data_IF_674024740586
#
_entry.id   IF_674024740586
#
_cell.length_a   1.000
_cell.length_b   1.000
_cell.length_c   1.000
_cell.angle_alpha   90.00
_cell.angle_beta   90.00
_cell.angle_gamma   90.00
#
_symmetry.space_group_name_H-M   'P 1'
#
loop_
_entity.id
_entity.type
_entity.pdbx_description
1 polymer ?
#
# COMPACT_ATOMS: atom_id res chain seq x y z
N UNK A 1 -10.18 -3.47 -9.39
CA UNK A 1 -10.79 -4.27 -10.35
C UNK A 1 -10.87 -3.25 -11.35
N UNK A 2 -10.64 -4.08 -12.21
CA UNK A 2 -10.85 -2.92 -13.88
C UNK A 2 -12.61 -3.19 -13.76
N UNK A 3 -12.93 -1.85 -13.91
CA UNK A 3 -13.98 -1.16 -14.60
C UNK A 3 -13.63 -0.82 -16.05
N UNK A 4 -13.74 -2.05 -16.75
CA UNK A 4 -13.78 -1.95 -18.27
C UNK A 4 -15.07 -1.57 -18.74
N UNK A 5 -16.15 -0.85 -17.71
CA UNK A 5 -17.30 -0.44 -19.09
C UNK A 5 -17.39 1.23 -18.29
N UNK A 6 -16.39 1.57 -18.11
CA UNK A 6 -16.68 3.17 -17.98
C UNK A 6 -15.87 3.96 -19.56
N UNK A 7 -16.38 4.70 -19.81
CA UNK A 7 -15.79 5.05 -20.87
C UNK A 7 -14.97 6.62 -20.73
N UNK A 8 -13.83 6.66 -19.86
CA UNK A 8 -12.82 7.13 -19.58
C UNK A 8 -12.01 7.99 -21.12
N UNK A 9 -12.43 8.93 -20.72
CA UNK A 9 -11.31 9.95 -21.98
C UNK A 9 -10.82 10.88 -21.48
N UNK A 10 -10.08 11.58 -22.31
CA UNK A 10 -9.37 13.04 -22.05
C UNK A 10 -10.56 13.92 -21.14
N UNK A 11 -11.60 14.15 -21.77
CA UNK A 11 -12.46 14.99 -21.53
C UNK A 11 -13.19 14.87 -19.87
N UNK A 12 -13.48 13.54 -19.55
CA UNK A 12 -14.55 12.76 -18.50
C UNK A 12 -13.30 12.30 -17.35
N UNK A 13 -12.08 12.53 -18.00
CA UNK A 13 -10.94 11.74 -16.64
C UNK A 13 -11.06 12.67 -15.44
N UNK A 14 -11.15 13.75 -15.78
CA UNK A 14 -11.09 14.43 -14.41
C UNK A 14 -11.96 14.86 -13.46
N UNK A 15 -13.10 14.07 -13.67
CA UNK A 15 -14.36 14.45 -12.92
C UNK A 15 -14.09 12.73 -12.55
N UNK A 16 -13.76 11.74 -13.26
CA UNK A 16 -13.77 10.61 -12.45
C UNK A 16 -12.77 10.33 -11.93
N UNK A 17 -11.90 11.20 -11.76
CA UNK A 17 -10.90 11.54 -10.40
C UNK A 17 -11.19 11.89 -9.61
N UNK A 18 -12.12 13.12 -9.80
CA UNK A 18 -12.46 13.99 -8.48
C UNK A 18 -13.72 13.39 -7.65
N UNK A 19 -14.62 11.86 -8.47
CA UNK A 19 -15.47 11.82 -7.91
C UNK A 19 -15.16 10.25 -7.01
N UNK A 20 -13.88 9.96 -7.44
CA UNK A 20 -13.21 8.35 -6.53
C UNK A 20 -12.27 8.95 -5.56
N UNK A 21 -11.62 10.43 -5.95
CA UNK A 21 -10.83 10.95 -4.90
C UNK A 21 -12.11 11.66 -3.61
N UNK A 22 -13.23 12.00 -3.83
CA UNK A 22 -14.32 12.44 -2.91
C UNK A 22 -14.71 11.01 -1.98
N UNK A 23 -15.10 10.04 -2.83
CA UNK A 23 -15.29 8.49 -2.08
C UNK A 23 -14.13 7.75 -1.21
N UNK A 24 -12.62 8.32 -1.85
CA UNK A 24 -11.97 7.48 -1.10
C UNK A 24 -11.66 8.44 0.38
N UNK A 25 -12.18 9.76 0.01
CA UNK A 25 -11.79 10.54 1.00
C UNK A 25 -12.90 9.73 2.42
N UNK A 26 -13.75 9.75 2.43
CA UNK A 26 -15.00 9.48 2.77
C UNK A 26 -14.76 8.05 3.61
N UNK A 27 -14.22 7.34 2.82
CA UNK A 27 -14.21 5.80 3.42
C UNK A 27 -12.94 6.13 4.38
N UNK A 28 -11.96 6.95 3.94
CA UNK A 28 -10.55 7.13 4.64
C UNK A 28 -10.97 7.53 6.16
N UNK A 29 -11.95 9.14 6.27
CA UNK A 29 -12.43 9.14 7.31
C UNK A 29 -12.89 8.19 8.07
N UNK A 30 -13.59 7.51 7.55
CA UNK A 30 -14.76 6.49 8.31
C UNK A 30 -13.59 5.53 8.90
N UNK A 31 -12.72 4.86 8.14
CA UNK A 31 -11.85 3.77 8.59
C UNK A 31 -10.97 4.44 9.49
N UNK A 32 -10.07 5.50 9.74
CA UNK A 32 -9.34 6.08 10.08
C UNK A 32 -9.95 6.26 11.53
N UNK A 33 -11.21 7.09 11.62
CA UNK A 33 -12.00 7.49 12.84
C UNK A 33 -12.21 6.07 13.65
N UNK A 34 -11.97 4.82 13.10
CA UNK A 34 -12.80 3.52 13.71
C UNK A 34 -11.36 3.01 14.01
N UNK A 35 -10.24 3.15 13.40
CA UNK A 35 -8.94 3.03 14.32
C UNK A 35 -8.19 3.93 15.33
N UNK A 36 -9.06 5.04 15.31
CA UNK A 36 -8.38 5.93 16.09
C UNK A 36 -9.27 5.74 17.52
N UNK A 37 -10.82 5.08 17.31
CA UNK A 37 -11.61 5.01 18.36
C UNK A 37 -11.38 3.82 18.76
N UNK A 38 -10.56 2.54 18.17
CA UNK A 38 -10.19 1.46 18.68
C UNK A 38 -9.05 1.34 19.81
N UNK A 39 -8.04 1.90 19.36
CA UNK A 39 -7.04 2.41 19.67
C UNK A 39 -7.25 3.10 21.48
N UNK A 40 -7.54 3.97 21.93
CA UNK A 40 -8.23 4.29 22.66
C UNK A 40 -9.01 3.49 23.60
N UNK A 41 -10.17 2.61 23.33
CA UNK A 41 -10.94 1.96 23.98
C UNK A 41 -10.09 0.61 24.46
N UNK A 42 -9.11 -0.02 23.88
CA UNK A 42 -7.89 -0.76 24.31
C UNK A 42 -6.93 -0.03 25.42
N UNK A 43 -6.58 1.25 25.82
CA UNK A 43 -6.33 1.97 26.87
C UNK A 43 -7.22 2.37 27.98
N UNK A 44 -8.55 1.75 27.43
CA UNK A 44 -9.81 2.20 28.97
C UNK A 44 -10.02 3.13 28.62
N UNK A 45 -9.80 4.13 27.54
CA UNK A 45 -10.11 5.35 27.37
C UNK A 45 -11.23 5.57 27.10
N UNK A 46 -12.71 6.19 27.40
CA UNK A 46 -13.72 6.30 26.49
C UNK A 46 -14.00 6.05 25.40
N UNK A 47 -15.19 5.31 25.08
CA UNK A 47 -15.30 4.62 23.68
C UNK A 47 -16.34 5.76 23.05
N UNK A 48 -16.14 6.86 23.34
CA UNK A 48 -17.19 7.86 22.35
C UNK A 48 -16.09 8.49 21.24
N UNK A 49 -16.35 8.19 20.16
CA UNK A 49 -15.65 9.03 19.16
C UNK A 49 -16.02 10.44 18.61
N UNK A 50 -15.32 11.23 19.66
CA UNK A 50 -15.30 12.87 19.63
C UNK A 50 -15.19 13.16 18.45
N UNK A 51 -15.92 15.01 18.33
CA UNK A 51 -15.31 15.51 17.45
C UNK A 51 -14.09 15.52 17.34
N UNK A 52 -13.11 15.71 17.79
CA UNK A 52 -11.97 15.95 17.65
C UNK A 52 -11.36 14.82 16.91
N UNK A 53 -11.58 13.78 17.52
CA UNK A 53 -11.10 12.63 16.69
C UNK A 53 -11.93 12.61 15.35
N UNK A 54 -13.09 12.81 15.23
CA UNK A 54 -13.36 12.93 13.58
C UNK A 54 -12.99 14.69 12.78
N UNK A 55 -12.05 15.16 13.14
CA UNK A 55 -11.31 16.28 12.65
C UNK A 55 -10.33 15.64 12.54
N UNK A 56 -9.39 15.02 13.26
CA UNK A 56 -8.35 14.24 13.52
C UNK A 56 -7.86 13.30 12.21
N UNK A 57 -9.15 12.60 11.76
CA UNK A 57 -9.25 11.51 10.87
C UNK A 57 -9.43 12.11 9.53
N UNK A 58 -10.26 13.02 9.42
CA UNK A 58 -10.62 13.86 8.28
C UNK A 58 -8.84 14.58 7.63
N UNK A 59 -8.33 15.41 8.99
CA UNK A 59 -6.93 15.43 8.46
C UNK A 59 -6.30 15.04 7.98
N UNK A 60 -5.98 13.27 8.41
CA UNK A 60 -5.02 12.51 7.74
C UNK A 60 -5.67 11.43 6.45
N UNK A 61 -7.20 11.71 6.65
CA UNK A 61 -7.34 11.47 5.14
C UNK A 61 -6.64 12.11 4.18
N UNK A 62 -6.87 13.86 4.37
CA UNK A 62 -6.51 14.46 3.22
C UNK A 62 -5.01 14.49 3.26
N UNK A 63 -4.40 14.38 3.80
CA UNK A 63 -2.43 14.00 3.99
C UNK A 63 -2.05 13.03 3.11
N UNK A 64 -2.99 11.94 3.44
CA UNK A 64 -2.55 10.65 2.60
C UNK A 64 -3.17 10.96 1.25
N UNK A 65 -4.73 11.49 0.76
CA UNK A 65 -5.00 11.56 -0.47
C UNK A 65 -3.67 12.79 -0.87
N UNK A 66 -3.59 13.54 -0.67
CA UNK A 66 -2.54 14.40 -0.96
C UNK A 66 -0.98 13.67 -1.33
N UNK A 67 -0.25 12.44 -1.02
CA UNK A 67 0.88 12.01 -1.24
C UNK A 67 0.54 11.01 -2.36
N UNK A 68 -1.31 10.67 -2.85
CA UNK A 68 -1.18 9.56 -4.07
C UNK A 68 -0.38 9.82 -5.27
N UNK A 69 0.33 11.11 -5.74
CA UNK A 69 0.77 11.24 -7.20
C UNK A 69 1.96 10.89 -6.62
N UNK A 70 2.88 10.97 -5.86
CA UNK A 70 4.09 10.48 -5.44
C UNK A 70 4.20 9.08 -5.38
N UNK A 71 2.78 8.21 -4.22
CA UNK A 71 2.78 6.76 -4.15
C UNK A 71 3.20 6.90 -5.35
N UNK A 72 1.91 6.63 -6.71
CA UNK A 72 1.60 6.27 -7.92
C UNK A 72 3.05 6.17 -9.25
N UNK A 73 4.08 7.48 -8.32
CA UNK A 73 5.31 7.75 -9.01
C UNK A 73 6.24 6.35 -9.01
N UNK A 74 6.16 5.93 -7.65
CA UNK A 74 6.81 4.52 -6.80
C UNK A 74 6.34 3.71 -6.95
N UNK A 75 5.23 3.40 -7.32
CA UNK A 75 4.55 2.22 -7.95
C UNK A 75 5.18 2.16 -9.05
N UNK A 76 4.89 2.50 -10.49
CA UNK A 76 4.92 2.87 -11.37
C UNK A 76 6.59 2.42 -11.91
N UNK A 77 7.90 2.71 -10.37
CA UNK A 77 8.88 2.24 -10.46
C UNK A 77 8.95 0.29 -10.32
N UNK A 78 8.17 0.55 -9.35
CA UNK A 78 8.41 -1.56 -9.01
C UNK A 78 7.15 -2.21 -10.31
N UNK A 79 6.34 -2.17 -11.18
CA UNK A 79 5.73 -2.42 -12.14
C UNK A 79 7.08 -2.20 -13.41
N UNK A 80 7.94 -1.28 -13.47
CA UNK A 80 8.65 -1.30 -14.53
C UNK A 80 9.97 -2.49 -13.97
N UNK A 81 10.56 -2.22 -12.84
CA UNK A 81 10.76 -3.35 -12.01
C UNK A 81 10.79 -5.02 -12.54
N UNK A 82 9.27 -4.87 -12.22
CA UNK A 82 8.56 -6.00 -12.31
C UNK A 82 8.89 -6.77 -13.49
N UNK A 83 8.08 -6.09 -15.09
CA UNK A 83 8.25 -5.98 -16.17
C UNK A 83 9.34 -6.81 -17.15
N UNK A 84 10.52 -5.59 -16.71
CA UNK A 84 12.15 -5.81 -17.15
C UNK A 84 12.68 -7.10 -16.32
N UNK A 85 12.15 -7.34 -14.89
CA UNK A 85 12.32 -8.55 -14.21
C UNK A 85 12.22 -10.00 -14.94
N UNK A 86 11.03 -10.04 -15.77
CA UNK A 86 10.75 -11.30 -16.29
C UNK A 86 10.19 -11.33 -17.21
N UNK A 87 11.42 -11.91 -18.17
CA UNK A 87 11.16 -12.04 -19.86
C UNK A 87 9.84 -12.93 -20.25
N UNK A 88 8.69 -13.40 -19.43
CA UNK A 88 7.67 -13.85 -19.96
C UNK A 88 6.67 -12.64 -19.92
N UNK A 89 6.74 -11.32 -19.16
CA UNK A 89 6.32 -10.51 -19.16
C UNK A 89 5.46 -10.07 -20.65
N UNK A 90 4.42 -9.74 -20.98
CA UNK A 90 3.74 -9.14 -22.22
C UNK A 90 3.69 -8.17 -22.18
N UNK A 91 3.09 -7.35 -21.21
CA UNK A 91 3.06 -5.83 -20.96
C UNK A 91 2.78 -5.49 -19.66
N UNK A 92 2.88 -4.06 -19.56
CA UNK A 92 2.73 -3.43 -18.18
C UNK A 92 1.24 -3.51 -17.84
N UNK A 93 0.16 -3.78 -18.38
CA UNK A 93 -0.90 -4.67 -17.71
C UNK A 93 -1.26 -5.62 -17.70
N UNK A 94 -0.34 -6.81 -18.16
CA UNK A 94 -0.54 -7.73 -16.88
C UNK A 94 0.37 -7.64 -15.86
N UNK A 95 1.59 -7.32 -15.70
CA UNK A 95 2.04 -7.28 -14.44
C UNK A 95 1.36 -6.52 -13.33
N UNK A 96 0.28 -5.25 -14.03
CA UNK A 96 -0.13 -4.96 -13.14
C UNK A 96 -1.70 -5.57 -12.45
N UNK A 97 -2.24 -6.42 -13.11
CA UNK A 97 -3.39 -6.82 -12.97
C UNK A 97 -2.96 -8.53 -12.36
N UNK A 98 -2.52 -9.18 -13.27
CA UNK A 98 -1.84 -10.40 -12.88
C UNK A 98 -1.04 -11.07 -11.52
N UNK A 99 -0.15 -10.47 -11.38
CA UNK A 99 1.04 -10.47 -10.80
C UNK A 99 0.94 -10.70 -9.23
N UNK A 100 0.78 -11.20 -8.14
CA UNK A 100 0.70 -11.20 -6.69
C UNK A 100 1.28 -10.23 -6.18
N UNK A 101 2.54 -9.70 -6.52
CA UNK A 101 3.81 -9.77 -6.28
C UNK A 101 3.37 -8.38 -6.35
N UNK A 102 2.77 -7.34 -7.23
CA UNK A 102 2.57 -5.84 -7.25
C UNK A 102 1.23 -5.85 -6.78
N UNK A 103 0.66 -6.95 -6.15
CA UNK A 103 -0.74 -6.44 -5.05
C UNK A 103 -0.38 -6.50 -3.69
N UNK A 104 0.40 -7.06 -3.79
CA UNK A 104 1.22 -7.00 -2.07
C UNK A 104 1.64 -5.87 -2.17
N UNK A 105 2.87 -5.96 -3.26
CA UNK A 105 3.95 -4.50 -2.86
C UNK A 105 2.75 -2.83 -2.70
N UNK A 106 1.98 -2.88 -3.57
CA UNK A 106 0.96 -1.90 -3.54
C UNK A 106 0.23 -1.32 -2.45
N UNK A 107 -0.48 -2.69 -1.75
CA UNK A 107 -1.29 -2.96 -0.63
C UNK A 107 0.03 -2.15 0.53
N UNK A 108 1.21 -2.81 0.59
CA UNK A 108 2.43 -2.41 1.00
C UNK A 108 2.89 -0.44 1.23
N UNK A 109 2.88 -0.05 0.32
CA UNK A 109 3.01 1.05 0.18
C UNK A 109 2.28 2.13 0.36
N UNK A 110 0.49 1.76 0.06
CA UNK A 110 -0.53 2.43 0.92
C UNK A 110 -0.34 1.91 2.46
N UNK A 111 -0.29 1.08 3.21
CA UNK A 111 -0.43 1.01 4.27
C UNK A 111 1.33 1.03 5.00
N UNK A 112 2.50 1.70 4.64
CA UNK A 112 3.06 2.14 4.77
C UNK A 112 2.79 3.85 5.05
N UNK A 113 2.75 4.26 4.20
CA UNK A 113 2.12 5.83 4.27
C UNK A 113 1.45 6.42 5.27
N UNK A 114 0.25 5.15 5.38
CA UNK A 114 -0.99 5.05 6.57
C UNK A 114 -0.46 5.32 8.05
N UNK A 115 0.92 4.50 7.94
CA UNK A 115 1.47 3.82 9.16
C UNK A 115 2.62 5.28 9.74
N UNK A 116 3.22 6.03 8.84
CA UNK A 116 4.03 7.48 8.76
C UNK A 116 3.08 8.04 9.01
N UNK A 117 1.95 8.49 8.51
CA UNK A 117 1.04 9.20 8.96
C UNK A 117 0.53 9.00 10.80
N UNK A 118 1.02 7.59 11.62
CA UNK A 118 0.25 7.77 12.43
C UNK A 118 -1.05 6.78 12.33
N UNK A 119 -1.62 6.56 11.93
CA UNK A 119 -3.03 5.93 11.30
C UNK A 119 -2.69 4.34 12.12
N UNK A 120 -3.46 4.39 13.44
CA UNK A 120 -3.23 3.01 14.39
C UNK A 120 -3.92 1.79 13.44
N UNK A 121 -3.55 0.43 13.58
CA UNK A 121 -4.62 -0.77 12.95
C UNK A 121 -4.41 -0.77 11.56
N UNK A 122 -5.14 0.05 10.98
CA UNK A 122 -5.10 0.17 9.44
C UNK A 122 -3.88 -0.46 8.93
N UNK A 123 -2.65 0.08 8.84
CA UNK A 123 -1.57 -0.35 8.06
C UNK A 123 -1.38 -2.05 8.01
N UNK A 124 -1.83 -2.54 9.12
CA UNK A 124 -1.42 -3.92 9.85
C UNK A 124 -2.86 -4.87 8.52
N UNK A 125 -3.79 -4.48 8.78
CA UNK A 125 -5.20 -4.70 8.38
C UNK A 125 -5.16 -5.22 6.82
N UNK A 126 -4.39 -3.61 6.51
CA UNK A 126 -3.94 -3.98 4.75
C UNK A 126 -3.07 -4.89 4.57
N UNK A 127 -1.99 -5.19 5.18
CA UNK A 127 -0.83 -6.29 4.81
C UNK A 127 -1.47 -7.37 4.85
N UNK A 128 -1.89 -7.50 6.25
CA UNK A 128 -2.56 -8.96 6.68
C UNK A 128 -3.65 -9.32 5.58
N UNK A 129 -4.40 -8.60 4.67
CA UNK A 129 -5.43 -9.19 3.68
C UNK A 129 -4.51 -9.19 2.61
N UNK A 130 -3.31 -8.47 2.07
CA UNK A 130 -2.91 -8.73 1.13
C UNK A 130 -1.94 -10.31 1.31
N UNK A 131 -1.14 -10.27 2.26
CA UNK A 131 -0.57 -11.67 2.76
C UNK A 131 -1.38 -12.50 2.53
N UNK A 132 -2.58 -12.42 2.90
CA UNK A 132 -4.15 -13.78 3.34
C UNK A 132 -4.52 -14.15 1.18
N UNK A 133 -4.29 -13.05 0.69
CA UNK A 133 -4.29 -13.45 -0.87
C UNK A 133 -3.33 -13.76 -1.82
N UNK A 134 -1.97 -13.47 -1.56
CA UNK A 134 -0.83 -13.38 -2.18
C UNK A 134 0.17 -14.14 -1.48
N UNK A 135 0.38 -14.86 -0.27
CA UNK A 135 1.02 -15.26 0.03
C UNK A 135 2.15 -14.76 0.55
N UNK A 136 2.28 -12.99 0.44
CA UNK A 136 3.64 -12.36 0.55
C UNK A 136 3.30 -11.91 1.57
N UNK A 137 4.30 -11.94 2.90
CA UNK A 137 3.84 -11.13 4.07
C UNK A 137 5.22 -9.71 3.84
N UNK A 138 4.05 -8.36 4.17
CA UNK A 138 5.17 -7.11 3.86
C UNK A 138 5.06 -6.42 5.26
N UNK A 139 5.64 -5.94 6.41
CA UNK A 139 5.59 -5.46 7.23
C UNK A 139 5.33 -4.31 7.15
N UNK A 140 4.03 -3.00 7.45
CA UNK A 140 4.42 -1.80 7.12
C UNK A 140 4.96 -1.13 7.42
N UNK A 141 6.01 -1.06 8.00
CA UNK A 141 6.99 -0.49 9.07
C UNK A 141 8.84 -0.81 7.81
N UNK A 142 8.45 -1.75 7.20
CA UNK A 142 9.77 -2.08 6.48
C UNK A 142 10.06 -0.63 5.31
N UNK A 143 11.27 -0.45 5.02
CA UNK A 143 11.76 0.52 4.14
C UNK A 143 12.33 -0.31 3.21
N UNK A 144 11.26 0.03 2.75
CA UNK A 144 11.67 -0.10 0.39
C UNK A 144 11.52 0.68 -0.44
N UNK A 145 12.81 0.60 -1.24
CA UNK A 145 13.17 1.85 -1.55
C UNK A 145 12.43 1.96 -3.10
N UNK A 146 12.75 2.23 -4.42
CA UNK A 146 12.34 2.20 -5.38
C UNK A 146 12.78 1.15 -6.68
N UNK A 147 12.27 0.44 -7.47
CA UNK A 147 12.53 -0.46 -8.49
C UNK A 147 12.06 -1.70 -7.52
N UNK A 148 11.72 -1.65 -6.71
CA UNK A 148 11.64 -3.08 -5.97
C UNK A 148 10.49 -4.47 -6.45
N UNK A 149 10.92 -5.68 -6.71
CA UNK A 149 10.13 -6.18 -7.18
C UNK A 149 10.29 -7.92 -6.32
N UNK A 150 9.38 -8.89 -6.73
CA UNK A 150 9.18 -9.69 -5.73
C UNK A 150 8.81 -10.73 -7.45
N UNK A 151 9.39 -11.71 -7.51
CA UNK A 151 9.13 -12.97 -8.47
C UNK A 151 8.94 -14.54 -7.32
N UNK A 152 7.62 -14.82 -8.52
CA UNK A 152 6.45 -15.77 -7.63
C UNK A 152 6.16 -15.40 -6.19
N UNK A 153 7.24 -15.04 -5.50
CA UNK A 153 7.31 -14.51 -4.20
C UNK A 153 6.09 -15.35 -2.96
N UNK A 154 5.91 -16.58 -3.51
CA UNK A 154 5.10 -17.42 -2.35
C UNK A 154 6.08 -17.95 -0.88
N UNK A 155 6.08 -17.39 0.34
CA UNK A 155 6.53 -17.26 1.12
C UNK A 155 7.42 -16.63 1.60
N UNK A 156 7.54 -15.29 0.73
CA UNK A 156 8.28 -13.82 0.68
C UNK A 156 7.92 -13.39 2.72
N UNK A 157 8.82 -13.29 3.72
CA UNK A 157 8.15 -12.34 4.72
C UNK A 157 9.25 -11.41 5.05
N UNK A 158 8.55 -9.99 4.99
CA UNK A 158 10.03 -8.40 4.80
C UNK A 158 9.28 -7.90 6.64
N UNK A 159 10.21 -8.38 7.33
CA UNK A 159 9.98 -8.06 8.49
C UNK A 159 9.80 -6.43 8.82
N UNK A 160 9.49 -5.45 10.42
CA UNK A 160 9.35 -4.46 10.94
C UNK A 160 10.92 -3.62 10.64
N UNK A 161 11.54 -4.42 10.91
CA UNK A 161 12.97 -3.98 10.77
C UNK A 161 14.35 -4.20 9.69
N UNK A 162 13.16 -4.10 8.62
CA UNK A 162 13.80 -5.10 7.17
C UNK A 162 14.18 -3.55 6.49
N UNK A 163 15.65 -3.34 5.89
CA UNK A 163 15.84 -2.03 5.56
C UNK A 163 16.47 -2.49 3.71
N UNK A 164 15.80 -2.32 2.34
CA UNK A 164 15.74 -2.50 1.47
C UNK A 164 16.05 -1.38 0.16
N UNK A 165 17.04 -1.30 -0.10
CA UNK A 165 17.48 0.11 -1.11
C UNK A 165 16.71 -0.36 -2.44
N UNK A 166 17.58 0.33 -3.45
CA UNK A 166 16.96 -0.13 -4.96
C UNK A 166 16.83 -0.57 -5.00
N UNK A 167 16.35 -0.77 -6.71
CA UNK A 167 16.74 -1.83 -7.92
C UNK A 167 16.80 -3.22 -7.28
N UNK A 168 15.90 -3.72 -5.86
CA UNK A 168 16.11 -5.06 -5.55
C UNK A 168 15.08 -5.69 -6.35
N UNK A 169 15.20 -7.02 -6.40
CA UNK A 169 14.71 -8.11 -7.05
C UNK A 169 14.47 -9.62 -5.78
N UNK A 170 13.22 -10.01 -5.09
CA UNK A 170 13.03 -10.98 -4.34
C UNK A 170 12.75 -11.92 -5.23
N UNK A 171 12.80 -13.55 -4.68
CA UNK A 171 12.41 -15.03 -5.40
C UNK A 171 11.57 -15.21 -3.53
N UNK A 172 10.42 -15.84 -4.39
CA UNK A 172 9.68 -17.09 -3.25
C UNK A 172 10.89 -17.84 -2.35
N UNK A 173 10.12 -17.67 -0.75
CA UNK A 173 10.81 -18.08 0.38
C UNK A 173 11.94 -16.95 0.98
N UNK A 174 12.13 -16.23 0.68
CA UNK A 174 13.17 -15.47 1.15
C UNK A 174 12.67 -14.53 2.18
N UNK A 175 12.91 -14.00 3.29
CA UNK A 175 12.46 -13.80 4.69
C UNK A 175 13.55 -13.12 5.14
N UNK A 176 14.01 -11.44 4.54
CA UNK A 176 14.57 -10.36 5.52
C UNK A 176 13.58 -9.96 6.68
N UNK A 177 14.20 -10.68 8.15
CA UNK A 177 13.85 -10.51 9.55
C UNK A 177 14.58 -9.86 9.63
N UNK A 178 14.64 -8.73 11.01
CA UNK A 178 15.14 -8.19 11.74
C UNK A 178 17.10 -7.84 11.32
N UNK A 179 17.01 -6.40 11.44
CA UNK A 179 18.32 -5.90 10.76
C UNK A 179 19.10 -6.54 9.42
N UNK A 180 18.18 -6.96 8.93
CA UNK A 180 18.41 -7.18 7.19
C UNK A 180 18.53 -5.99 6.30
N UNK A 181 19.70 -5.58 5.78
CA UNK A 181 19.83 -4.75 4.69
C UNK A 181 20.36 -5.33 3.25
N UNK A 182 19.43 -5.13 2.56
CA UNK A 182 19.58 -5.77 0.97
C UNK A 182 19.92 -4.08 0.05
N UNK A 183 20.73 -4.52 -0.75
CA UNK A 183 21.50 -3.43 -1.80
C UNK A 183 21.30 -4.46 -2.55
N UNK A 184 20.85 -3.89 -4.08
CA UNK A 184 21.29 -4.03 -5.18
C UNK A 184 23.03 -4.32 -5.80
N UNK A 185 22.84 -5.63 -5.76
CA UNK A 185 24.40 -6.03 -6.70
C UNK A 185 24.55 -5.34 -8.25
#
# INVERSE_FOLDING_TARGET
>A
GYDGNATINSRTINYHIGVNIEKLFDLLCEQILAGLCFSTSIEGKCNVCSDSKREEAARLAAKFISKLPAMRRILATDVEAAYNGDPAAESYGEVIFCYPAIKAISNYRIAHELLELGVPLIPRIITEMAHSETGIDIHPAAKIGTHFTIDHGTGVVIGATSIIGNNVKLYQGVTPVSYTHLRAH
#
